data_IF_769185452183
#
_entry.id   IF_769185452183
#
_cell.length_a   1.000
_cell.length_b   1.000
_cell.length_c   1.000
_cell.angle_alpha   90.00
_cell.angle_beta   90.00
_cell.angle_gamma   90.00
#
_symmetry.space_group_name_H-M   'P 1'
#
loop_
_entity.id
_entity.type
_entity.pdbx_description
1 polymer ?
#
# COMPACT_ATOMS: atom_id res chain seq x y z
N UNK A 1 -19.39 -14.02 12.66
CA UNK A 1 -18.02 -14.31 12.18
C UNK A 1 -17.37 -15.04 11.32
N UNK A 2 -18.23 -14.47 10.18
CA UNK A 2 -18.98 -15.27 8.78
C UNK A 2 -17.99 -15.26 8.04
N UNK A 3 -17.66 -16.53 7.55
CA UNK A 3 -17.34 -16.94 5.97
C UNK A 3 -16.80 -16.40 5.01
N UNK A 4 -15.59 -15.69 5.09
CA UNK A 4 -14.58 -15.97 4.32
C UNK A 4 -12.82 -16.48 4.51
N UNK A 5 -13.06 -17.74 4.62
CA UNK A 5 -11.31 -18.75 5.08
C UNK A 5 -11.72 -19.23 4.33
N UNK A 6 -11.68 -19.97 2.64
CA UNK A 6 -11.49 -20.82 2.05
C UNK A 6 -11.58 -20.09 0.13
N UNK A 7 -10.58 -19.45 -0.08
CA UNK A 7 -10.03 -19.10 -1.44
C UNK A 7 -8.86 -19.68 -1.22
N UNK A 8 -8.03 -20.96 -1.87
CA UNK A 8 -6.67 -20.42 -1.48
C UNK A 8 -5.80 -19.79 -2.53
N UNK A 9 -5.28 -18.99 -1.67
CA UNK A 9 -3.55 -18.13 -1.95
C UNK A 9 -3.79 -18.34 -3.57
N UNK A 10 -4.30 -17.85 -4.84
CA UNK A 10 -3.98 -18.03 -5.47
C UNK A 10 -2.27 -17.50 -5.74
N UNK A 11 -1.50 -17.97 -6.17
CA UNK A 11 0.17 -17.66 -6.50
C UNK A 11 0.50 -16.68 -6.74
N UNK A 12 -1.04 -15.76 -7.77
CA UNK A 12 -0.49 -14.49 -8.03
C UNK A 12 -0.86 -13.42 -6.95
N UNK A 13 -2.11 -14.00 -6.12
CA UNK A 13 -2.29 -12.75 -4.64
C UNK A 13 -1.37 -11.76 -4.13
N UNK A 14 -0.34 -12.41 -3.66
CA UNK A 14 0.98 -11.40 -3.38
C UNK A 14 1.04 -10.16 -4.58
N UNK A 15 1.16 -10.24 -5.55
CA UNK A 15 1.79 -10.27 -6.63
C UNK A 15 0.95 -9.15 -7.08
N UNK A 16 -0.15 -9.49 -7.39
CA UNK A 16 -1.38 -8.34 -7.52
C UNK A 16 -1.49 -7.25 -6.27
N UNK A 17 -1.55 -7.29 -5.32
CA UNK A 17 -1.38 -7.11 -3.79
C UNK A 17 0.04 -5.95 -4.03
N UNK A 18 1.05 -6.37 -4.27
CA UNK A 18 2.00 -5.55 -4.65
C UNK A 18 2.13 -4.36 -6.07
N UNK A 19 1.17 -4.75 -6.86
CA UNK A 19 1.15 -4.15 -7.92
C UNK A 19 -0.19 -2.82 -7.60
N UNK A 20 -0.88 -3.21 -6.85
CA UNK A 20 -2.17 -2.22 -6.12
C UNK A 20 -1.32 -0.91 -5.30
N UNK A 21 -0.37 -1.36 -4.57
CA UNK A 21 0.30 -0.74 -3.57
C UNK A 21 1.73 0.05 -4.58
N UNK A 22 2.02 -0.28 -5.79
CA UNK A 22 3.05 0.35 -6.40
C UNK A 22 1.91 1.56 -7.22
N UNK A 23 0.74 0.76 -7.81
CA UNK A 23 0.03 2.18 -8.60
C UNK A 23 -0.21 3.11 -7.68
N UNK A 24 -1.06 2.73 -6.37
CA UNK A 24 -1.29 3.76 -5.34
C UNK A 24 -0.52 4.70 -5.13
N UNK A 25 1.31 4.32 -5.23
CA UNK A 25 2.27 5.30 -4.69
C UNK A 25 2.58 6.10 -6.06
N UNK A 26 2.85 5.80 -7.10
CA UNK A 26 3.11 6.27 -8.50
C UNK A 26 1.71 6.94 -8.73
N UNK A 27 0.82 6.77 -8.41
CA UNK A 27 -0.50 7.59 -8.49
C UNK A 27 -0.27 9.40 -7.21
N UNK A 28 0.19 8.78 -6.48
CA UNK A 28 0.41 10.05 -5.13
C UNK A 28 1.75 10.83 -5.65
N UNK A 29 2.30 10.26 -6.15
CA UNK A 29 3.55 11.13 -6.72
C UNK A 29 3.50 11.73 -7.66
N UNK A 30 2.62 11.43 -8.63
CA UNK A 30 2.17 12.23 -9.88
C UNK A 30 0.75 12.83 -9.93
N UNK A 31 0.46 13.57 -8.06
CA UNK A 31 -0.47 14.40 -8.21
C UNK A 31 -0.43 15.56 -7.74
N UNK A 32 -1.53 16.60 -7.98
CA UNK A 32 -1.39 18.23 -7.49
C UNK A 32 -0.97 17.85 -5.51
N UNK A 33 -0.45 19.08 -5.49
CA UNK A 33 -0.17 19.06 -4.08
C UNK A 33 -1.66 19.37 -3.18
N UNK A 34 -2.14 19.85 -3.44
CA UNK A 34 -3.31 19.66 -2.75
C UNK A 34 -4.15 18.61 -2.85
N UNK A 35 -4.08 17.29 -3.86
CA UNK A 35 -4.54 15.90 -3.49
C UNK A 35 -3.64 15.02 -2.70
N UNK A 36 -2.03 14.92 -2.89
CA UNK A 36 -1.16 14.61 -2.31
C UNK A 36 -1.19 14.06 -1.06
N UNK A 37 -1.61 14.99 0.05
CA UNK A 37 -1.91 14.01 1.43
C UNK A 37 -2.87 12.85 1.27
N UNK A 38 -4.35 12.69 0.46
CA UNK A 38 -4.93 12.18 0.80
C UNK A 38 -4.82 10.38 -0.51
N UNK A 39 -3.83 10.52 -1.08
CA UNK A 39 -3.11 9.95 -2.08
C UNK A 39 -2.57 9.12 -1.33
N UNK A 40 -1.15 9.76 -0.47
CA UNK A 40 -0.30 9.30 0.35
C UNK A 40 -0.74 8.33 1.68
N UNK A 41 -2.42 8.59 1.94
CA UNK A 41 -2.98 8.46 3.44
C UNK A 41 -3.55 6.91 2.50
N UNK A 42 -3.76 6.93 1.06
CA UNK A 42 -4.51 5.46 0.26
C UNK A 42 -3.28 3.89 0.33
N UNK A 43 -2.02 5.12 0.15
CA UNK A 43 -0.66 4.15 0.01
C UNK A 43 -0.58 3.51 1.57
N UNK A 44 -0.56 3.95 2.51
CA UNK A 44 -0.48 3.76 3.84
C UNK A 44 -1.36 2.69 3.97
N UNK A 45 -3.09 2.78 3.55
CA UNK A 45 -3.53 1.92 3.79
C UNK A 45 -4.20 0.66 3.03
N UNK A 46 -2.95 0.72 1.51
CA UNK A 46 -2.63 -0.80 0.55
C UNK A 46 -1.21 -1.41 1.34
N UNK A 47 -0.50 -0.35 2.34
CA UNK A 47 0.13 -0.80 2.71
C UNK A 47 0.36 -2.12 4.16
N UNK A 48 -0.84 -1.71 4.75
CA UNK A 48 -1.30 -1.81 5.96
C UNK A 48 -1.95 -3.22 5.28
N UNK A 49 -2.56 -3.54 4.40
CA UNK A 49 -3.25 -4.22 3.97
C UNK A 49 -2.35 -5.45 3.48
N UNK A 50 -1.16 -5.39 2.42
CA UNK A 50 -0.74 -5.89 2.12
C UNK A 50 0.07 -6.95 3.29
N UNK A 51 0.61 -6.19 4.47
CA UNK A 51 1.49 -6.08 5.72
C UNK A 51 0.62 -7.29 6.63
N UNK A 52 -0.51 -7.03 6.65
CA UNK A 52 -1.48 -7.76 7.59
C UNK A 52 -2.16 -8.99 6.48
N UNK A 53 -2.17 -9.42 5.41
CA UNK A 53 -2.41 -10.47 4.32
C UNK A 53 -0.90 -11.21 4.06
N UNK A 54 0.29 -10.55 4.18
CA UNK A 54 1.38 -11.28 3.69
C UNK A 54 2.07 -11.04 4.73
N UNK A 55 2.53 -11.38 5.93
CA UNK A 55 3.47 -10.98 6.81
C UNK A 55 4.78 -11.11 6.70
N UNK A 56 5.06 -12.20 6.40
CA UNK A 56 6.58 -12.71 5.63
C UNK A 56 6.51 -12.32 4.37
N UNK A 57 6.02 -11.75 3.75
CA UNK A 57 5.69 -11.64 1.73
C UNK A 57 7.05 -10.91 1.17
N UNK A 58 7.34 -11.88 -0.12
CA UNK A 58 8.74 -11.63 -0.49
C UNK A 58 8.61 -10.18 -1.08
N UNK A 59 7.82 -9.28 -1.07
CA UNK A 59 8.08 -8.08 -1.46
C UNK A 59 8.07 -7.14 0.14
N UNK A 60 7.79 -7.89 0.88
CA UNK A 60 8.03 -6.50 2.75
C UNK A 60 8.86 -5.58 2.37
N UNK A 61 10.06 -5.52 1.84
CA UNK A 61 11.17 -4.63 1.77
C UNK A 61 10.96 -3.35 0.50
N UNK A 62 10.42 -3.92 -0.19
CA UNK A 62 9.68 -3.26 -1.12
C UNK A 62 7.98 -2.13 -0.57
N UNK A 63 7.26 -3.42 0.03
CA UNK A 63 6.40 -2.63 1.02
C UNK A 63 6.54 -1.25 1.78
N UNK A 64 7.75 -1.75 2.53
CA UNK A 64 8.65 -0.96 3.89
C UNK A 64 8.76 0.70 2.97
N UNK A 65 9.46 0.21 1.95
CA UNK A 65 9.98 1.68 1.11
C UNK A 65 8.77 2.34 1.06
N UNK A 66 8.10 1.97 0.33
CA UNK A 66 7.12 3.16 0.16
C UNK A 66 6.25 3.28 1.27
N UNK A 67 5.80 2.49 2.37
CA UNK A 67 5.23 3.23 3.61
C UNK A 67 6.07 4.09 4.20
N UNK A 68 7.63 4.48 3.94
CA UNK A 68 8.15 5.32 4.52
C UNK A 68 8.58 6.50 4.06
N UNK A 69 8.14 6.53 2.67
CA UNK A 69 8.48 7.86 1.99
C UNK A 69 6.96 8.46 1.79
N UNK A 70 6.18 7.32 1.98
CA UNK A 70 4.43 7.72 1.58
C UNK A 70 4.42 8.83 3.33
N UNK A 71 4.70 8.04 4.74
CA UNK A 71 4.46 8.81 5.51
C UNK A 71 5.74 10.19 5.53
N UNK A 72 6.77 9.86 5.25
CA UNK A 72 7.78 11.34 5.50
C UNK A 72 6.83 12.43 4.43
N UNK A 73 6.27 12.02 3.14
CA UNK A 73 5.17 13.15 2.17
C UNK A 73 4.17 13.45 3.17
N UNK A 74 3.37 12.84 4.27
CA UNK A 74 2.14 12.97 4.98
C UNK A 74 2.87 14.01 6.02
N UNK A 75 3.66 14.19 6.53
CA UNK A 75 4.99 14.46 7.48
C UNK A 75 4.81 15.61 7.10
N UNK A 76 5.52 15.86 5.80
CA UNK A 76 5.52 17.93 5.30
C UNK A 76 4.61 18.28 4.42
N UNK A 77 3.73 17.55 4.13
CA UNK A 77 2.38 18.27 3.17
C UNK A 77 1.26 18.61 4.43
N UNK A 78 0.84 19.74 3.99
CA UNK A 78 0.16 20.63 5.10
C UNK A 78 -1.49 19.57 4.99
N UNK A 79 -2.01 19.08 6.60
CA UNK A 79 -3.26 18.94 5.99
C UNK A 79 -4.64 20.01 5.65
#
# INVERSE_FOLDING_TARGET
REAMKSYPFSKYNEEYQMIILRARFEYAERSTLGTQPERYRMVLDEYFNYKNTFPNGKYMPEADRYYKKAQSKIDVLPS
#
